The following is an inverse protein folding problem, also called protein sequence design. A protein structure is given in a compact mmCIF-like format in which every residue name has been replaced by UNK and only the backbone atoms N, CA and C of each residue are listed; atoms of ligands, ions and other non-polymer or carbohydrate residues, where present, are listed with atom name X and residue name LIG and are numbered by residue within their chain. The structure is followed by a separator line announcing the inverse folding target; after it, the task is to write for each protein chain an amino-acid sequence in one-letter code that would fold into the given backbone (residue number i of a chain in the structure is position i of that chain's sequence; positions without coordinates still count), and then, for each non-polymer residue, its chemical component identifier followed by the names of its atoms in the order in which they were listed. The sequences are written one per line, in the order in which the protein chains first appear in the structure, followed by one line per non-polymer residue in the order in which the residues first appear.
data_IF_544334277424
#
_entry.id   IF_544334277424
#
_cell.length_a   1.000
_cell.length_b   1.000
_cell.length_c   1.000
_cell.angle_alpha   90.00
_cell.angle_beta   90.00
_cell.angle_gamma   90.00
#
_symmetry.space_group_name_H-M   'P 1'
#
loop_
_entity.id
_entity.type
_entity.pdbx_description
1 polymer ?
#
# COMPACT_ATOMS: atom_id res chain seq x y z
N UNK A 1 -16.95 -16.04 21.15
CA UNK A 1 -17.48 -15.72 20.36
C UNK A 1 -18.62 -15.39 19.96
N UNK A 2 -19.41 -13.81 21.09
CA UNK A 2 -20.44 -13.79 20.89
C UNK A 2 -21.35 -13.24 19.92
N UNK A 3 -22.26 -14.02 19.13
CA UNK A 3 -22.90 -13.13 17.86
C UNK A 3 -23.32 -12.00 18.42
N UNK A 4 -23.35 -10.91 17.84
CA UNK A 4 -23.46 -9.42 18.11
C UNK A 4 -24.34 -9.95 17.17
N UNK A 5 -25.86 -9.60 17.30
CA UNK A 5 -26.69 -9.28 16.10
C UNK A 5 -26.84 -8.22 15.51
N UNK A 6 -26.19 -7.70 14.86
CA UNK A 6 -26.27 -6.68 13.43
C UNK A 6 -27.20 -6.72 12.91
N UNK A 7 -27.44 -5.52 12.88
CA UNK A 7 -28.81 -5.54 11.89
C UNK A 7 -27.67 -5.81 10.83
N UNK A 8 -28.98 -6.06 9.44
CA UNK A 8 -27.98 -6.21 8.12
C UNK A 8 -27.41 -5.00 7.59
N UNK A 9 -28.12 -3.70 7.93
CA UNK A 9 -27.45 -2.74 7.56
C UNK A 9 -26.28 -2.27 8.41
N UNK A 10 -25.91 -2.64 9.41
CA UNK A 10 -25.03 -2.55 10.38
C UNK A 10 -23.84 -3.60 9.77
N UNK A 11 -24.15 -4.81 9.57
CA UNK A 11 -22.76 -5.56 9.10
C UNK A 11 -22.45 -5.33 7.63
N UNK A 12 -23.30 -4.36 7.06
CA UNK A 12 -22.91 -3.99 5.21
C UNK A 12 -22.23 -2.98 5.38
N UNK A 13 -22.26 -2.14 6.73
CA UNK A 13 -21.69 -0.95 6.57
C UNK A 13 -19.96 -1.25 7.20
N UNK A 14 -20.13 -2.45 7.75
CA UNK A 14 -19.04 -2.94 9.13
C UNK A 14 -18.06 -3.65 7.79
N UNK A 15 -18.76 -3.88 6.93
CA UNK A 15 -18.02 -4.85 5.61
C UNK A 15 -17.17 -3.44 4.56
N UNK A 16 -18.21 -2.58 4.26
CA UNK A 16 -17.66 -1.48 3.71
C UNK A 16 -16.42 -0.97 3.89
N UNK A 17 -16.37 -0.72 5.23
CA UNK A 17 -15.55 0.18 5.68
C UNK A 17 -13.73 -0.18 6.15
N UNK A 18 -13.19 -1.01 5.67
CA UNK A 18 -12.03 -2.43 4.93
C UNK A 18 -11.69 -1.50 3.46
N UNK A 19 -12.87 -2.08 2.55
CA UNK A 19 -12.68 -1.51 1.49
C UNK A 19 -12.33 -0.33 1.10
N UNK A 20 -12.53 0.60 2.01
CA UNK A 20 -11.82 2.00 1.62
C UNK A 20 -10.43 2.08 1.92
N UNK A 21 -10.10 1.40 2.72
CA UNK A 21 -8.60 1.70 3.04
C UNK A 21 -8.10 0.90 1.88
N UNK A 22 -8.73 -0.40 1.67
CA UNK A 22 -7.64 -1.08 0.66
C UNK A 22 -8.18 -0.66 -0.48
N UNK A 23 -9.29 -0.22 -1.01
CA UNK A 23 -9.03 0.48 -2.07
C UNK A 23 -8.38 1.64 -2.75
N UNK A 24 -8.21 2.26 -1.62
CA UNK A 24 -6.55 3.50 -1.68
C UNK A 24 -5.38 3.18 -1.82
N UNK A 25 -5.10 2.02 -0.87
CA UNK A 25 -3.91 1.14 -0.92
C UNK A 25 -3.41 0.68 -2.12
N UNK A 26 -4.78 -0.51 -2.48
CA UNK A 26 -4.54 -1.38 -3.92
C UNK A 26 -4.49 -0.86 -4.66
N UNK A 27 -4.93 0.66 -5.61
CA UNK A 27 -5.45 1.01 -6.65
C UNK A 27 -3.64 1.71 -7.03
N UNK A 28 -2.80 2.60 -5.46
CA UNK A 28 -1.72 2.84 -5.94
C UNK A 28 -0.84 1.60 -6.37
N UNK A 29 -0.58 0.79 -5.43
CA UNK A 29 -0.31 -0.80 -5.78
C UNK A 29 0.30 -0.82 -7.44
N UNK A 30 -1.64 -1.47 -8.20
CA UNK A 30 -1.52 -1.92 -9.03
C UNK A 30 -1.19 -0.70 -10.42
N UNK A 31 -1.73 0.55 -10.15
CA UNK A 31 -1.66 1.39 -11.00
C UNK A 31 -0.27 1.93 -11.12
N UNK A 32 0.01 2.39 -9.71
CA UNK A 32 1.30 3.34 -9.86
C UNK A 32 2.65 2.74 -9.57
N UNK A 33 2.80 1.12 -9.08
CA UNK A 33 3.94 0.71 -8.66
C UNK A 33 3.33 -0.74 -9.97
N UNK A 34 2.32 -0.30 -10.62
CA UNK A 34 2.24 -1.72 -11.72
C UNK A 34 2.59 -2.99 -11.05
N UNK A 35 1.86 -3.22 -10.21
CA UNK A 35 1.68 -4.51 -9.31
C UNK A 35 1.69 -5.67 -10.53
N UNK A 36 -0.02 -5.14 -10.99
CA UNK A 36 -0.24 -6.38 -11.62
C UNK A 36 0.96 -7.02 -13.56
N UNK A 37 1.70 -5.71 -13.49
CA UNK A 37 2.40 -5.95 -14.53
C UNK A 37 3.74 -6.51 -14.37
N UNK A 38 3.93 -6.85 -12.98
CA UNK A 38 4.95 -7.36 -13.09
C UNK A 38 4.42 -7.99 -13.10
N UNK A 39 5.95 -9.40 -14.03
CA UNK A 39 5.48 -10.55 -14.21
C UNK A 39 6.72 -11.24 -13.23
N UNK A 40 6.15 -11.11 -11.99
CA UNK A 40 6.76 -11.78 -10.90
C UNK A 40 6.00 -13.06 -10.58
N UNK A 41 6.78 -14.24 -11.05
CA UNK A 41 6.33 -15.77 -11.48
C UNK A 41 7.28 -16.66 -10.50
N UNK A 42 7.78 -15.84 -9.28
CA UNK A 42 9.09 -16.44 -8.88
C UNK A 42 8.05 -16.49 -7.03
N UNK A 43 7.73 -17.49 -6.23
CA UNK A 43 7.11 -17.81 -5.29
C UNK A 43 7.18 -16.24 -4.09
N UNK A 44 8.53 -16.33 -3.48
CA UNK A 44 9.22 -15.55 -2.49
C UNK A 44 8.80 -13.81 -3.27
N UNK A 45 8.90 -13.80 -4.64
CA UNK A 45 8.88 -12.56 -5.12
C UNK A 45 7.87 -11.46 -5.25
N UNK A 46 7.14 -12.23 -5.32
CA UNK A 46 6.01 -11.59 -4.96
C UNK A 46 5.52 -10.69 -3.35
N UNK A 47 5.54 -11.92 -2.47
CA UNK A 47 5.45 -11.54 -1.49
C UNK A 47 6.60 -10.30 -0.73
N UNK A 48 8.16 -10.65 -1.89
CA UNK A 48 8.74 -9.70 -1.25
C UNK A 48 8.19 -7.96 -1.67
N UNK A 49 7.97 -8.15 -3.00
CA UNK A 49 7.81 -7.14 -3.18
C UNK A 49 6.75 -6.72 -2.83
N UNK A 50 5.79 -7.21 -2.50
CA UNK A 50 4.35 -6.41 -1.84
C UNK A 50 5.08 -5.76 -0.42
N UNK A 51 5.93 -6.21 0.21
CA UNK A 51 6.36 -5.63 1.41
C UNK A 51 7.45 -4.49 1.48
N UNK A 52 8.14 -4.72 -0.29
CA UNK A 52 9.14 -3.15 -0.19
C UNK A 52 8.33 -2.48 -0.50
N UNK A 53 7.08 -2.80 -1.40
CA UNK A 53 6.40 -1.58 -1.92
C UNK A 53 5.76 -0.95 -0.97
N UNK A 54 4.80 -1.52 0.09
CA UNK A 54 4.36 -0.99 1.63
C UNK A 54 4.67 -0.36 2.60
N UNK A 55 6.32 -0.70 2.84
CA UNK A 55 7.52 0.05 2.95
C UNK A 55 7.58 1.33 2.44
N UNK A 56 7.93 1.19 1.17
CA UNK A 56 7.86 2.23 0.37
C UNK A 56 6.85 3.86 0.44
N UNK A 57 5.74 3.14 0.67
CA UNK A 57 4.75 3.84 0.58
C UNK A 57 4.56 4.52 1.92
N UNK A 58 5.10 3.72 3.00
CA UNK A 58 4.98 4.36 4.52
C UNK A 58 5.72 5.39 4.74
N UNK A 59 6.71 5.13 4.01
CA UNK A 59 7.64 5.98 3.96
C UNK A 59 7.52 7.44 3.49
N UNK A 60 7.24 7.45 2.57
CA UNK A 60 6.21 8.62 1.49
C UNK A 60 5.44 9.40 2.36
N UNK A 61 4.35 8.49 2.64
CA UNK A 61 3.47 9.32 3.62
C UNK A 61 3.89 9.47 4.52
N UNK A 62 4.86 9.34 5.76
CA UNK A 62 5.48 9.92 7.22
C UNK A 62 6.08 10.85 6.58
N UNK A 63 6.96 11.26 5.07
CA UNK A 63 7.35 12.51 4.67
C UNK A 63 6.56 13.13 3.97
N UNK A 64 5.36 13.06 4.16
CA UNK A 64 4.55 14.32 3.79
C UNK A 64 3.99 14.38 2.26
N UNK A 65 4.54 13.80 1.69
CA UNK A 65 4.41 13.25 0.15
C UNK A 65 2.81 13.63 0.21
N UNK A 66 2.21 14.41 -0.75
CA UNK A 66 1.00 14.49 -1.34
C UNK A 66 0.46 13.59 -2.39
N UNK A 67 1.61 13.53 -3.51
CA UNK A 67 1.66 12.61 -4.57
C UNK A 67 2.66 11.43 -4.31
N UNK A 68 2.37 10.23 -4.13
CA UNK A 68 3.02 8.65 -4.59
C UNK A 68 3.85 9.13 -5.47
N UNK A 69 3.68 9.27 -6.73
CA UNK A 69 4.24 9.38 -7.89
C UNK A 69 5.41 10.44 -7.25
N UNK A 70 5.32 11.78 -7.47
CA UNK A 70 6.49 12.68 -7.08
C UNK A 70 6.99 12.30 -6.28
N UNK A 71 6.59 11.68 -5.13
CA UNK A 71 7.63 10.96 -3.88
C UNK A 71 8.61 10.12 -4.50
N UNK A 72 7.54 9.08 -5.49
CA UNK A 72 8.61 7.82 -5.94
C UNK A 72 9.50 8.24 -6.60
N UNK A 73 9.41 9.34 -7.57
CA UNK A 73 10.09 9.98 -8.70
C UNK A 73 11.69 10.63 -8.00
N UNK A 74 11.31 11.04 -7.06
CA UNK A 74 12.06 11.87 -6.22
C UNK A 74 12.80 11.28 -4.98
N UNK A 75 12.64 10.07 -5.00
CA UNK A 75 13.36 8.76 -4.39
C UNK A 75 13.92 8.49 -4.84
N UNK A 76 13.70 7.64 -6.05
CA UNK A 76 14.18 6.66 -7.06
C UNK A 76 15.54 7.37 -7.14
N UNK A 77 15.74 8.36 -7.63
CA UNK A 77 17.36 8.74 -7.81
C UNK A 77 17.60 9.29 -6.89
N UNK A 78 17.44 9.29 -5.44
CA UNK A 78 18.02 9.35 -4.43
C UNK A 78 17.86 7.95 -3.50
N UNK A 79 18.45 6.93 -3.89
CA UNK A 79 18.86 5.65 -3.22
C UNK A 79 19.59 5.97 -1.89
N UNK A 80 20.92 6.67 -1.90
CA UNK A 80 21.43 7.17 -0.58
C UNK A 80 20.24 7.71 0.93
N UNK A 81 19.67 9.13 0.33
CA UNK A 81 18.95 10.23 1.14
C UNK A 81 17.71 9.39 1.13
N UNK A 82 17.11 8.42 0.25
CA UNK A 82 16.17 6.80 1.34
C UNK A 82 16.46 6.52 2.57
N UNK A 83 18.29 5.87 2.06
CA UNK A 83 18.01 4.99 3.87
C UNK A 83 18.51 6.32 5.09
N UNK A 84 18.90 7.31 5.02
CA UNK A 84 18.79 8.60 6.41
C UNK A 84 17.28 8.18 6.83
N UNK A 85 16.26 7.99 6.21
CA UNK A 85 15.35 8.44 6.59
C UNK A 85 14.52 6.92 7.72
N UNK A 86 15.22 5.84 7.43
CA UNK A 86 15.22 4.48 8.51
C UNK A 86 16.52 4.81 9.69
N UNK A 87 17.33 5.82 9.76
CA UNK A 87 18.37 6.39 10.60
C UNK A 87 17.19 6.84 12.09
#
# INVERSE_FOLDING_TARGET
MSALSLDAAGFAQRLREPWHLEKRLHWVKDVVLKEDQAHLCDGHALTNFAIVRTIALNLLRQHGFDSITQGLRRMAHNIPGLFSYFQ
#
